data_IF_707046524004
#
_entry.id   IF_707046524004
#
_cell.length_a   1.000
_cell.length_b   1.000
_cell.length_c   1.000
_cell.angle_alpha   90.00
_cell.angle_beta   90.00
_cell.angle_gamma   90.00
#
_symmetry.space_group_name_H-M   'P 1'
#
loop_
_entity.id
_entity.type
_entity.pdbx_description
1 polymer ?
#
# COMPACT_ATOMS: atom_id res chain seq x y z
N UNK A 1 91.80 12.16 -3.17
CA UNK A 1 91.54 10.33 -3.27
C UNK A 1 90.47 9.78 -2.25
N UNK A 2 91.04 10.06 -0.72
CA UNK A 2 89.39 9.76 0.14
C UNK A 2 88.73 10.42 0.42
N UNK A 3 88.83 11.54 0.53
CA UNK A 3 87.48 12.82 0.79
C UNK A 3 86.79 13.28 -0.54
N UNK A 4 87.29 12.77 -1.15
CA UNK A 4 86.08 12.85 -3.25
C UNK A 4 85.79 12.00 -2.86
N UNK A 5 85.63 11.26 -2.90
CA UNK A 5 85.06 9.71 -2.86
C UNK A 5 83.83 9.59 -1.91
N UNK A 6 84.78 10.55 -0.68
CA UNK A 6 82.93 10.37 0.38
C UNK A 6 82.31 10.98 0.14
N UNK A 7 82.67 12.59 -0.63
CA UNK A 7 81.73 13.49 -1.01
C UNK A 7 80.34 13.04 -1.97
N UNK A 8 81.48 12.56 -3.39
CA UNK A 8 80.40 11.83 -4.29
C UNK A 8 79.59 10.59 -3.85
N UNK A 9 79.66 9.95 -2.57
CA UNK A 9 78.80 9.11 -2.32
C UNK A 9 77.93 9.25 -1.29
N UNK A 10 78.00 10.88 -1.17
CA UNK A 10 76.85 11.59 -0.04
C UNK A 10 75.93 12.36 -0.88
N UNK A 11 76.61 12.93 -2.01
CA UNK A 11 75.93 13.39 -3.24
C UNK A 11 74.95 12.48 -3.96
N UNK A 12 75.30 10.73 -4.30
CA UNK A 12 74.19 10.03 -4.38
C UNK A 12 73.43 9.87 -3.82
N UNK A 13 73.76 9.42 -2.87
CA UNK A 13 72.94 8.70 -1.33
C UNK A 13 71.71 10.08 -1.61
N UNK A 14 72.28 11.47 -1.74
CA UNK A 14 70.97 12.47 -1.62
C UNK A 14 70.19 12.48 -3.04
N UNK A 15 70.74 12.34 -4.16
CA UNK A 15 70.09 12.11 -5.16
C UNK A 15 69.13 10.44 -5.30
N UNK A 16 69.47 9.54 -4.67
CA UNK A 16 68.76 8.47 -4.82
C UNK A 16 67.65 8.42 -4.08
N UNK A 17 68.10 9.01 -2.82
CA UNK A 17 66.20 9.54 -2.04
C UNK A 17 65.87 10.45 -2.37
N UNK A 18 65.80 11.32 -3.34
CA UNK A 18 65.08 12.01 -4.05
C UNK A 18 64.49 11.80 -4.81
N UNK A 19 65.04 10.30 -5.94
CA UNK A 19 63.97 9.99 -6.87
C UNK A 19 63.38 8.99 -6.28
N UNK A 20 63.54 7.96 -4.85
CA UNK A 20 62.72 7.08 -4.05
C UNK A 20 61.28 7.96 -3.85
N UNK A 21 61.87 9.42 -3.30
CA UNK A 21 60.54 10.54 -2.46
C UNK A 21 59.74 10.56 -3.87
N UNK A 22 60.28 10.58 -4.99
CA UNK A 22 59.39 11.15 -6.23
C UNK A 22 58.81 9.81 -6.96
N UNK A 23 59.41 8.81 -6.84
CA UNK A 23 58.60 7.27 -7.56
C UNK A 23 57.52 7.45 -6.40
N UNK A 24 57.66 7.47 -4.87
CA UNK A 24 56.36 7.45 -4.16
C UNK A 24 55.23 8.13 -4.11
N UNK A 25 55.59 9.51 -4.57
CA UNK A 25 54.79 11.03 -4.64
C UNK A 25 54.02 10.29 -6.31
N UNK A 26 54.39 9.58 -7.17
CA UNK A 26 53.89 9.51 -7.98
C UNK A 26 52.84 8.57 -8.28
N UNK A 27 53.01 7.03 -7.86
CA UNK A 27 52.10 6.35 -7.44
C UNK A 27 50.96 7.04 -6.45
N UNK A 28 51.29 7.96 -5.06
CA UNK A 28 49.97 8.04 -4.43
C UNK A 28 49.09 9.05 -5.64
N UNK A 29 49.77 9.70 -6.56
CA UNK A 29 49.12 10.21 -7.71
C UNK A 29 48.26 9.55 -8.05
N UNK A 30 48.32 8.54 -8.68
CA UNK A 30 47.82 7.36 -9.74
C UNK A 30 46.54 6.68 -8.73
N UNK A 31 47.08 6.49 -7.49
CA UNK A 31 45.95 5.80 -6.45
C UNK A 31 44.68 7.13 -6.52
N UNK A 32 45.40 8.09 -6.10
CA UNK A 32 44.41 9.49 -6.10
C UNK A 32 43.44 9.49 -6.95
N UNK A 33 44.30 9.66 -8.15
CA UNK A 33 43.62 10.00 -9.31
C UNK A 33 42.17 8.39 -9.72
N UNK A 34 42.75 7.56 -9.49
CA UNK A 34 42.14 6.11 -9.68
C UNK A 34 40.74 6.31 -8.74
N UNK A 35 41.44 6.55 -7.54
CA UNK A 35 39.95 6.53 -6.29
C UNK A 35 39.15 8.09 -6.68
N UNK A 36 39.72 9.00 -7.27
CA UNK A 36 38.39 10.26 -7.37
C UNK A 36 37.79 9.87 -8.70
N UNK A 37 37.89 8.95 -9.72
CA UNK A 37 36.98 8.42 -10.95
C UNK A 37 36.48 7.54 -10.35
N UNK A 38 36.70 6.61 -9.63
CA UNK A 38 35.57 5.19 -8.25
C UNK A 38 34.51 6.23 -7.86
N UNK A 39 35.15 6.99 -7.23
CA UNK A 39 33.74 8.29 -6.32
C UNK A 39 32.99 8.60 -7.39
N UNK A 40 33.45 9.58 -8.51
CA UNK A 40 32.30 10.42 -9.31
C UNK A 40 31.67 9.26 -10.29
N UNK A 41 32.00 8.17 -10.60
CA UNK A 41 31.39 7.17 -11.26
C UNK A 41 30.09 6.82 -10.17
N UNK A 42 30.19 6.05 -8.86
CA UNK A 42 29.48 5.69 -7.79
C UNK A 42 28.21 7.32 -7.89
N UNK A 43 28.82 8.32 -7.29
CA UNK A 43 28.38 9.41 -7.57
C UNK A 43 27.24 9.60 -8.64
N UNK A 44 27.70 9.36 -9.50
CA UNK A 44 27.12 9.44 -11.11
C UNK A 44 25.63 8.57 -10.90
N UNK A 45 25.99 7.57 -10.73
CA UNK A 45 24.92 6.15 -10.47
C UNK A 45 23.98 6.01 -9.35
N UNK A 46 24.45 6.67 -8.26
CA UNK A 46 22.95 7.12 -6.85
C UNK A 46 22.70 8.44 -7.69
N UNK A 47 23.05 9.17 -8.26
CA UNK A 47 22.33 10.77 -8.81
C UNK A 47 21.23 10.03 -10.05
N UNK A 48 21.58 8.63 -10.31
CA UNK A 48 20.68 8.03 -11.68
C UNK A 48 19.93 7.63 -10.93
N UNK A 49 20.11 6.54 -9.69
CA UNK A 49 19.27 5.75 -9.41
C UNK A 49 18.11 7.07 -8.18
N UNK A 50 18.40 7.88 -7.82
CA UNK A 50 17.78 8.59 -7.18
C UNK A 50 16.89 9.40 -8.30
N UNK A 51 16.90 9.81 -9.04
CA UNK A 51 15.86 10.36 -10.34
C UNK A 51 15.22 9.48 -10.73
N UNK A 52 15.32 7.86 -10.77
CA UNK A 52 14.49 6.86 -10.99
C UNK A 52 13.44 6.68 -10.15
N UNK A 53 14.17 6.73 -8.44
CA UNK A 53 13.12 6.48 -7.80
C UNK A 53 11.81 7.70 -7.42
N UNK A 54 12.86 8.88 -8.16
CA UNK A 54 11.77 10.24 -7.34
C UNK A 54 10.28 9.95 -8.48
N UNK A 55 11.11 9.64 -9.63
CA UNK A 55 10.09 9.25 -10.46
C UNK A 55 8.76 8.04 -10.48
N UNK A 56 9.09 7.26 -10.27
CA UNK A 56 8.28 5.93 -9.30
C UNK A 56 7.63 6.17 -8.49
N UNK A 57 8.10 7.35 -6.78
CA UNK A 57 7.58 8.02 -6.32
C UNK A 57 6.18 8.42 -6.83
N UNK A 58 6.61 9.76 -7.72
CA UNK A 58 5.38 10.64 -8.20
C UNK A 58 4.43 9.74 -9.06
N UNK A 59 4.50 8.95 -9.57
CA UNK A 59 3.67 7.70 -10.42
C UNK A 59 2.98 7.04 -8.99
N UNK A 60 3.75 6.89 -8.26
CA UNK A 60 2.47 5.85 -6.77
C UNK A 60 1.76 6.58 -6.38
N UNK A 61 1.96 7.41 -5.76
CA UNK A 61 1.26 9.08 -5.29
C UNK A 61 0.26 9.03 -6.52
N UNK A 62 0.15 9.36 -7.56
CA UNK A 62 -1.04 9.56 -8.47
C UNK A 62 -2.21 8.51 -8.24
N UNK A 63 -1.08 7.14 -8.28
CA UNK A 63 -2.09 6.18 -8.78
C UNK A 63 -2.79 5.96 -7.40
N UNK A 64 -2.33 6.36 -5.95
CA UNK A 64 -3.22 6.06 -4.92
C UNK A 64 -4.33 6.95 -4.82
N UNK A 65 -3.73 8.68 -5.11
CA UNK A 65 -4.99 9.38 -5.47
C UNK A 65 -6.27 9.09 -6.19
N UNK A 66 -6.03 8.34 -7.46
CA UNK A 66 -6.90 7.46 -8.22
C UNK A 66 -7.77 6.82 -7.70
N UNK A 67 -6.95 5.87 -6.91
CA UNK A 67 -8.01 4.68 -5.98
C UNK A 67 -8.83 5.03 -4.94
N UNK A 68 -8.38 6.43 -4.38
CA UNK A 68 -8.71 7.07 -3.14
C UNK A 68 -10.67 7.54 -3.49
N UNK A 69 -10.24 8.00 -5.12
CA UNK A 69 -11.09 9.21 -5.88
C UNK A 69 -12.30 7.99 -5.59
N UNK A 70 -11.77 6.74 -6.37
CA UNK A 70 -12.62 5.31 -7.10
C UNK A 70 -13.23 4.83 -5.68
N UNK A 71 -12.68 5.11 -4.87
CA UNK A 71 -13.31 4.51 -3.58
C UNK A 71 -14.67 5.60 -2.83
N UNK A 72 -14.26 6.33 -2.62
CA UNK A 72 -15.28 7.60 -2.49
C UNK A 72 -16.23 7.34 -3.32
N UNK A 73 -16.46 7.41 -5.15
CA UNK A 73 -17.65 7.27 -5.61
C UNK A 73 -18.26 6.01 -5.45
N UNK A 74 -17.76 5.15 -5.07
CA UNK A 74 -18.48 3.76 -4.77
C UNK A 74 -18.72 3.84 -3.30
N UNK A 75 -18.27 4.54 -2.50
CA UNK A 75 -18.97 4.93 -0.99
C UNK A 75 -19.74 5.39 -1.07
N UNK A 76 -20.14 6.83 -2.12
CA UNK A 76 -21.33 7.13 -2.81
C UNK A 76 -22.26 6.62 -3.09
N UNK A 77 -22.26 5.45 -4.28
CA UNK A 77 -23.02 5.42 -4.96
C UNK A 77 -23.37 4.15 -3.94
N UNK A 78 -22.78 3.66 -2.75
CA UNK A 78 -23.60 2.84 -1.83
C UNK A 78 -24.41 3.07 -0.45
N UNK A 79 -23.87 4.27 -0.55
CA UNK A 79 -24.66 5.18 0.17
C UNK A 79 -26.04 5.09 -0.30
N UNK A 80 -26.66 5.45 -1.32
CA UNK A 80 -28.04 5.83 -1.38
C UNK A 80 -28.44 4.75 -2.48
N UNK A 81 -27.71 3.68 -2.74
CA UNK A 81 -28.82 2.55 -3.09
C UNK A 81 -28.75 1.53 -2.21
N UNK A 82 -28.33 1.33 -0.76
CA UNK A 82 -28.72 0.36 0.09
C UNK A 82 -30.26 0.61 0.80
N UNK A 83 -30.53 1.92 0.84
CA UNK A 83 -32.04 2.10 1.46
C UNK A 83 -33.01 1.92 0.72
N UNK A 84 -32.91 2.31 -0.60
CA UNK A 84 -33.53 1.84 -1.72
C UNK A 84 -33.69 0.43 -1.81
N UNK A 85 -32.80 -0.44 -2.35
CA UNK A 85 -32.79 -1.67 -1.96
C UNK A 85 -33.37 -2.46 -0.94
N UNK A 86 -33.34 -1.83 0.26
CA UNK A 86 -33.87 -2.21 1.62
C UNK A 86 -35.06 -2.02 1.71
N UNK A 87 -35.94 -1.20 1.33
CA UNK A 87 -37.75 -0.66 0.75
C UNK A 87 -37.95 -1.88 0.05
N UNK A 88 -37.63 -1.96 -1.25
CA UNK A 88 -37.84 -2.60 -1.74
C UNK A 88 -37.87 -4.42 -1.61
N UNK A 89 -36.89 -4.20 -1.05
CA UNK A 89 -37.02 -6.06 -0.51
C UNK A 89 -37.74 -5.77 0.92
N UNK A 90 -38.03 -4.98 1.60
CA UNK A 90 -39.01 -5.13 2.73
C UNK A 90 -40.37 -5.36 2.34
N UNK A 91 -40.82 -4.94 0.89
CA UNK A 91 -42.45 -4.63 0.19
C UNK A 91 -42.42 -5.52 -0.38
N UNK A 92 -41.12 -6.53 -0.91
CA UNK A 92 -41.07 -7.86 -1.47
C UNK A 92 -41.63 -8.73 -0.45
N UNK A 93 -40.87 -8.82 0.78
CA UNK A 93 -41.16 -9.62 1.71
C UNK A 93 -42.36 -9.97 2.38
N UNK A 94 -43.13 -8.22 2.65
CA UNK A 94 -44.39 -7.87 3.33
C UNK A 94 -45.95 -8.53 2.21
N UNK A 95 -45.22 -8.47 0.81
CA UNK A 95 -46.36 -8.90 -0.47
C UNK A 95 -46.23 -10.65 -0.70
N UNK A 96 -45.45 -11.24 -0.22
CA UNK A 96 -45.06 -12.82 0.32
C UNK A 96 -45.86 -13.04 1.31
N UNK A 97 -46.44 -12.39 2.04
CA UNK A 97 -46.59 -12.76 3.84
C UNK A 97 -45.66 -13.00 4.80
N UNK A 98 -44.25 -13.03 4.13
CA UNK A 98 -43.48 -13.48 5.11
C UNK A 98 -42.91 -12.34 5.94
N UNK A 99 -43.11 -12.17 7.43
CA UNK A 99 -42.21 -11.77 8.70
C UNK A 99 -41.31 -12.20 9.03
N UNK A 100 -39.89 -11.35 8.44
CA UNK A 100 -38.70 -11.58 9.11
C UNK A 100 -38.74 -11.40 10.59
N UNK A 101 -39.58 -11.05 11.31
CA UNK A 101 -39.20 -10.83 12.89
C UNK A 101 -39.97 -12.50 13.52
N UNK A 102 -40.71 -13.29 12.89
CA UNK A 102 -41.64 -14.59 13.67
C UNK A 102 -40.28 -15.64 13.54
N UNK A 103 -39.88 -15.40 14.57
CA UNK A 103 -38.80 -16.67 15.24
C UNK A 103 -40.41 -17.91 15.83
N UNK A 104 -41.18 -17.72 15.49
CA UNK A 104 -42.14 -18.39 16.21
C UNK A 104 -43.17 -19.57 15.12
N UNK A 105 -42.47 -19.98 14.92
CA UNK A 105 -43.13 -21.38 13.65
C UNK A 105 -42.06 -22.40 13.71
N UNK A 106 -42.37 -23.51 13.09
CA UNK A 106 -41.76 -24.54 12.58
C UNK A 106 -40.73 -24.11 11.37
N UNK A 107 -40.09 -24.96 11.14
CA UNK A 107 -39.24 -24.70 9.95
C UNK A 107 -39.85 -25.32 8.62
N UNK A 108 -39.70 -23.68 7.89
CA UNK A 108 -38.38 -22.83 7.37
C UNK A 108 -39.28 -21.75 8.65
N UNK A 109 -38.77 -20.91 9.01
CA UNK A 109 -38.90 -19.73 10.20
C UNK A 109 -39.18 -18.26 9.17
N UNK A 110 -40.02 -17.46 9.23
CA UNK A 110 -40.11 -16.23 8.22
C UNK A 110 -38.99 -15.52 8.40
N UNK A 111 -37.71 -15.44 9.33
CA UNK A 111 -36.53 -15.13 9.16
C UNK A 111 -35.04 -15.92 8.61
N UNK A 112 -35.63 -17.20 7.86
CA UNK A 112 -34.82 -18.23 7.41
C UNK A 112 -35.33 -17.89 5.76
N UNK A 113 -37.00 -17.86 5.85
CA UNK A 113 -37.04 -16.95 4.49
C UNK A 113 -36.95 -15.83 4.01
N UNK A 114 -36.71 -15.22 4.82
CA UNK A 114 -36.27 -13.40 4.65
C UNK A 114 -34.83 -13.44 4.14
N UNK A 115 -33.96 -14.24 4.53
CA UNK A 115 -32.60 -14.60 4.68
C UNK A 115 -32.10 -15.22 3.21
N UNK A 116 -33.17 -16.46 3.01
CA UNK A 116 -32.77 -16.84 1.58
C UNK A 116 -33.58 -15.72 0.45
N UNK A 117 -34.52 -15.28 0.92
CA UNK A 117 -34.38 -14.20 -0.64
C UNK A 117 -33.80 -13.14 -0.75
N UNK A 118 -33.07 -12.62 0.72
CA UNK A 118 -31.86 -11.67 0.74
C UNK A 118 -30.70 -12.69 -0.45
N UNK A 119 -30.25 -13.60 0.10
CA UNK A 119 -29.29 -14.41 -0.67
C UNK A 119 -29.89 -14.22 -2.35
N UNK A 120 -30.82 -14.51 -2.77
CA UNK A 120 -30.83 -14.74 -4.16
C UNK A 120 -31.15 -13.27 -4.80
N UNK A 121 -30.98 -12.24 -4.10
CA UNK A 121 -30.81 -10.90 -4.82
C UNK A 121 -28.75 -11.01 -5.15
N UNK A 122 -28.33 -11.86 -4.40
CA UNK A 122 -26.92 -11.58 -4.51
C UNK A 122 -26.07 -12.63 -5.90
N UNK A 123 -25.34 -12.14 -6.47
CA UNK A 123 -24.54 -13.09 -7.35
C UNK A 123 -23.12 -12.48 -7.26
N UNK A 124 -22.29 -13.39 -7.63
CA UNK A 124 -20.30 -13.57 -7.58
C UNK A 124 -20.09 -13.33 -6.60
N UNK A 125 -18.94 -12.53 -6.34
CA UNK A 125 -18.72 -12.21 -5.15
C UNK A 125 -18.96 -11.55 -4.00
N UNK A 126 -20.19 -11.49 -4.39
CA UNK A 126 -21.56 -10.32 -3.20
C UNK A 126 -22.12 -12.17 -2.69
N UNK A 127 -22.25 -12.74 -3.12
CA UNK A 127 -23.02 -14.19 -2.91
C UNK A 127 -21.64 -15.52 -2.16
N UNK A 128 -20.93 -15.33 -2.79
CA UNK A 128 -19.46 -16.08 -1.40
C UNK A 128 -19.32 -15.26 -0.49
N UNK A 129 -19.22 -13.93 -0.54
CA UNK A 129 -19.16 -13.18 0.87
C UNK A 129 -20.60 -13.62 1.69
N UNK A 130 -21.37 -13.36 1.20
CA UNK A 130 -22.78 -13.56 1.94
C UNK A 130 -22.65 -15.41 2.97
N UNK A 131 -22.40 -16.40 1.93
CA UNK A 131 -22.08 -17.90 2.21
C UNK A 131 -21.32 -17.91 3.41
N UNK A 132 -20.14 -17.61 3.04
CA UNK A 132 -18.97 -16.85 4.40
C UNK A 132 -19.15 -16.50 5.42
N UNK A 133 -19.57 -15.47 5.32
CA UNK A 133 -20.00 -14.88 6.48
C UNK A 133 -21.42 -14.79 7.28
N UNK A 134 -22.29 -14.27 6.61
CA UNK A 134 -23.76 -14.36 7.07
C UNK A 134 -23.85 -15.90 7.40
N UNK A 135 -23.52 -16.98 6.86
CA UNK A 135 -24.46 -18.54 6.68
C UNK A 135 -23.98 -18.84 7.44
N UNK A 136 -22.32 -19.35 7.29
CA UNK A 136 -21.58 -20.39 7.95
C UNK A 136 -20.78 -19.85 9.59
N UNK A 137 -20.80 -18.45 9.76
CA UNK A 137 -20.70 -17.73 10.98
C UNK A 137 -21.59 -17.41 11.92
N UNK A 138 -22.11 -18.34 12.85
CA UNK A 138 -23.03 -18.26 14.19
C UNK A 138 -22.61 -17.01 14.66
N UNK A 139 -22.00 -16.23 14.78
CA UNK A 139 -21.57 -14.58 15.24
C UNK A 139 -22.50 -13.45 14.51
N UNK A 140 -22.83 -13.91 14.08
CA UNK A 140 -23.81 -12.56 13.09
C UNK A 140 -24.97 -12.41 13.59
N UNK A 141 -24.73 -11.35 14.42
CA UNK A 141 -26.15 -10.62 15.16
C UNK A 141 -26.87 -9.76 13.47
N UNK A 142 -27.70 -10.08 13.52
CA UNK A 142 -28.67 -9.20 12.75
C UNK A 142 -29.44 -8.11 13.47
N UNK A 143 -28.81 -7.39 14.16
CA UNK A 143 -29.45 -5.87 14.52
C UNK A 143 -29.95 -4.74 14.11
N UNK A 144 -29.23 -4.76 12.70
CA UNK A 144 -29.44 -3.64 12.01
C UNK A 144 -30.45 -3.45 10.99
N UNK A 145 -30.61 -4.99 10.58
CA UNK A 145 -32.18 -4.97 10.19
C UNK A 145 -33.91 -4.79 10.27
N UNK A 146 -33.66 -5.34 11.78
CA UNK A 146 -35.02 -5.31 12.33
C UNK A 146 -35.80 -4.77 13.18
N UNK A 147 -34.53 -4.02 13.95
CA UNK A 147 -34.70 -3.23 15.41
C UNK A 147 -35.21 -2.00 15.34
N UNK A 148 -35.49 -1.59 14.51
CA UNK A 148 -35.53 0.13 13.66
C UNK A 148 -34.71 0.59 14.63
N UNK A 149 -33.46 0.40 15.45
CA UNK A 149 -32.19 1.40 15.74
C UNK A 149 -31.68 1.43 14.42
N UNK A 150 -31.43 1.42 13.52
CA UNK A 150 -30.88 1.75 12.11
C UNK A 150 -31.84 2.86 11.61
N UNK A 151 -33.21 3.47 12.19
CA UNK A 151 -33.70 4.35 11.85
C UNK A 151 -33.63 5.74 12.58
N UNK A 152 -32.56 5.55 14.00
CA UNK A 152 -32.01 6.56 14.77
C UNK A 152 -30.64 7.88 14.33
N UNK A 153 -30.14 6.85 12.88
CA UNK A 153 -28.74 7.70 12.50
C UNK A 153 -29.26 8.09 11.25
N UNK A 154 -30.70 8.49 11.09
CA UNK A 154 -30.77 9.36 9.45
C UNK A 154 -31.71 10.51 10.07
N UNK A 155 -31.84 11.33 11.33
CA UNK A 155 -32.57 12.18 11.65
C UNK A 155 -30.77 13.24 11.63
N UNK A 156 -31.24 13.70 10.55
CA UNK A 156 -30.76 15.24 10.45
C UNK A 156 -29.68 15.63 11.45
N UNK A 157 -28.05 15.26 10.99
CA UNK A 157 -27.20 16.96 11.50
C UNK A 157 -27.72 17.73 10.61
N UNK A 158 -28.81 18.47 10.77
CA UNK A 158 -28.93 20.20 10.11
C UNK A 158 -28.46 21.06 11.36
N UNK A 159 -27.31 21.29 11.67
CA UNK A 159 -26.78 22.12 12.73
C UNK A 159 -25.58 22.91 11.89
#
# INVERSE_FOLDING_TARGET
MPKEYKAELEKDNYHLRDALQIEEIQDLNKDIEHLENTSNKEIAELKSEISSLKSQLYQAKKDVQNKEQYISTLEERLNDSIPDFLVKLRLYLQNQDVNPADNVGGPPTGREVAIGYLKGCMRGRALEWFDEEITTKQNWKLANLFDNTGQNNLVAVNG
#
